data_IF_770174454083
#
_entry.id   IF_770174454083
#
_cell.length_a   1.000
_cell.length_b   1.000
_cell.length_c   1.000
_cell.angle_alpha   90.00
_cell.angle_beta   90.00
_cell.angle_gamma   90.00
#
_symmetry.space_group_name_H-M   'P 1'
#
loop_
_entity.id
_entity.type
_entity.pdbx_description
1 polymer ?
#
# COMPACT_ATOMS: atom_id res chain seq x y z
N UNK A 1 29.28 0.16 -14.06
CA UNK A 1 28.28 0.15 -14.45
C UNK A 1 27.17 0.16 -13.20
N UNK A 2 27.41 0.67 -12.34
CA UNK A 2 25.89 1.17 -10.91
C UNK A 2 24.79 1.54 -11.57
N UNK A 3 23.86 1.05 -11.15
CA UNK A 3 22.58 1.65 -11.32
C UNK A 3 21.84 1.36 -10.01
N UNK A 4 22.30 2.52 -9.19
CA UNK A 4 21.53 3.00 -8.11
C UNK A 4 19.88 2.38 -8.06
N UNK A 5 20.06 1.06 -6.69
CA UNK A 5 18.68 0.12 -6.34
C UNK A 5 18.45 0.92 -4.59
N UNK A 6 17.84 2.35 -5.48
CA UNK A 6 17.82 3.03 -3.86
C UNK A 6 16.28 3.39 -3.61
N UNK A 7 15.30 3.10 -2.63
CA UNK A 7 13.86 3.27 -2.24
C UNK A 7 13.39 1.90 -2.71
N UNK A 8 13.41 1.12 -1.69
CA UNK A 8 12.13 0.73 -1.03
C UNK A 8 12.13 0.53 0.49
N UNK A 9 11.13 0.87 1.23
CA UNK A 9 10.62 0.98 2.98
C UNK A 9 11.69 1.03 3.87
N UNK A 10 11.89 2.27 4.43
CA UNK A 10 12.27 2.48 5.68
C UNK A 10 11.48 2.11 6.57
N UNK A 11 11.05 1.33 7.38
CA UNK A 11 10.05 2.01 9.29
C UNK A 11 11.18 1.25 10.02
N UNK A 12 11.58 1.84 11.14
CA UNK A 12 12.11 2.19 12.11
C UNK A 12 11.02 2.26 13.63
N UNK A 13 10.77 1.36 14.31
CA UNK A 13 9.49 1.35 15.57
C UNK A 13 10.81 1.60 16.74
N UNK A 14 10.37 2.26 17.01
CA UNK A 14 10.74 2.46 18.81
C UNK A 14 9.97 3.08 19.98
N UNK A 15 10.44 2.40 21.26
CA UNK A 15 10.04 2.68 22.42
C UNK A 15 8.89 3.11 22.88
N UNK A 16 7.90 2.90 23.13
CA UNK A 16 7.08 3.42 23.93
C UNK A 16 7.26 3.61 25.78
N UNK A 17 6.89 4.85 25.55
CA UNK A 17 7.48 5.54 27.32
C UNK A 17 5.92 5.79 28.01
N UNK A 18 5.51 4.85 29.45
CA UNK A 18 4.58 5.48 30.02
C UNK A 18 4.24 6.60 30.60
N UNK A 19 3.27 7.32 30.76
CA UNK A 19 3.48 8.84 31.99
C UNK A 19 1.89 8.41 32.59
N UNK A 20 2.16 8.26 33.56
CA UNK A 20 0.69 8.27 34.17
C UNK A 20 0.03 9.34 34.75
N UNK A 21 -1.04 9.16 35.10
CA UNK A 21 -2.48 10.89 34.95
C UNK A 21 -1.89 11.71 36.36
N UNK A 22 -1.80 12.77 36.31
CA UNK A 22 -2.19 13.75 37.48
C UNK A 22 -3.06 14.81 36.61
N UNK A 23 -4.19 14.56 38.18
CA UNK A 23 -5.37 15.94 38.09
C UNK A 23 -4.58 17.27 38.23
N UNK A 24 -5.61 18.33 37.86
CA UNK A 24 -5.97 19.44 38.94
C UNK A 24 -6.82 20.23 38.12
N UNK A 25 -7.57 20.98 38.53
CA UNK A 25 -8.61 21.86 38.27
C UNK A 25 -8.20 23.43 38.45
N UNK A 26 -8.49 24.25 37.83
CA UNK A 26 -9.29 25.76 37.98
C UNK A 26 -9.57 26.29 36.76
N UNK A 27 -10.66 27.22 37.19
CA UNK A 27 -12.06 27.75 36.65
C UNK A 27 -11.75 29.22 36.51
N UNK A 28 -12.76 29.88 35.71
CA UNK A 28 -12.72 31.13 35.16
C UNK A 28 -13.02 31.88 34.06
N UNK A 29 -14.59 32.59 34.07
CA UNK A 29 -15.39 33.30 32.89
C UNK A 29 -14.45 34.81 32.75
N UNK A 30 -14.46 35.02 31.40
CA UNK A 30 -15.68 35.59 30.43
C UNK A 30 -14.75 36.36 29.10
N UNK A 31 -15.79 36.68 28.35
CA UNK A 31 -15.55 37.16 27.61
C UNK A 31 -14.43 38.30 26.82
N UNK A 32 -13.83 38.28 25.22
CA UNK A 32 -13.92 39.31 24.69
C UNK A 32 -13.18 38.87 23.01
N UNK A 33 -13.38 39.75 22.23
CA UNK A 33 -13.64 39.68 20.78
C UNK A 33 -12.22 40.37 20.10
N UNK A 34 -11.96 39.31 19.26
CA UNK A 34 -10.76 40.59 18.11
C UNK A 34 -9.33 40.23 17.66
N UNK A 35 -8.96 39.50 17.16
CA UNK A 35 -7.53 40.09 16.62
C UNK A 35 -6.36 39.43 17.33
N UNK A 36 -6.06 37.90 17.23
CA UNK A 36 -4.38 37.24 16.92
C UNK A 36 -4.23 35.50 16.71
N UNK A 37 -4.93 35.85 15.13
CA UNK A 37 -4.39 34.30 14.83
C UNK A 37 -3.40 34.09 13.75
N UNK A 38 -2.19 35.05 13.60
CA UNK A 38 -1.28 34.92 12.32
C UNK A 38 -0.03 34.52 13.44
N UNK A 39 0.84 35.05 14.74
CA UNK A 39 1.95 34.23 14.91
C UNK A 39 1.96 32.82 15.75
N UNK A 40 0.70 32.70 16.42
CA UNK A 40 1.28 31.31 16.91
C UNK A 40 0.84 30.30 15.77
N UNK A 41 0.27 30.52 14.93
CA UNK A 41 0.17 29.75 13.66
C UNK A 41 1.72 29.23 13.05
N UNK A 42 2.26 30.74 12.53
CA UNK A 42 3.78 30.96 12.78
C UNK A 42 5.15 30.33 13.41
N UNK A 43 4.64 30.13 14.34
CA UNK A 43 5.71 30.03 15.69
C UNK A 43 5.30 27.74 15.58
N UNK A 44 3.68 27.36 15.43
CA UNK A 44 3.75 26.06 15.39
C UNK A 44 4.36 25.64 13.93
N UNK A 45 4.50 26.08 13.13
CA UNK A 45 4.75 26.10 11.60
C UNK A 45 6.07 25.67 11.71
N UNK A 46 7.26 26.79 12.30
CA UNK A 46 8.41 27.12 12.21
C UNK A 46 8.99 26.07 13.37
N UNK A 47 8.51 25.17 14.57
CA UNK A 47 9.11 24.15 15.11
C UNK A 47 8.51 23.13 14.18
N UNK A 48 7.85 22.80 13.61
CA UNK A 48 7.44 21.92 12.77
C UNK A 48 8.33 21.98 11.65
N UNK A 49 9.30 22.89 11.19
CA UNK A 49 9.99 22.73 10.52
C UNK A 49 11.01 22.81 11.02
N UNK A 50 11.77 22.86 12.05
CA UNK A 50 13.04 23.26 12.47
C UNK A 50 13.54 21.66 12.94
N UNK A 51 12.26 20.66 13.17
CA UNK A 51 11.91 19.38 13.99
C UNK A 51 12.10 18.59 12.28
N UNK A 52 11.88 18.90 11.52
CA UNK A 52 11.56 18.30 10.17
C UNK A 52 12.98 18.12 8.76
N UNK A 53 13.80 19.20 9.47
CA UNK A 53 15.25 19.04 9.30
C UNK A 53 16.15 17.47 10.24
N UNK A 54 15.89 17.19 10.94
CA UNK A 54 16.00 15.82 12.03
C UNK A 54 15.66 14.51 12.03
N UNK A 55 15.25 13.80 10.77
CA UNK A 55 14.92 12.63 9.88
C UNK A 55 13.69 12.20 10.77
N UNK A 56 12.70 12.08 10.01
CA UNK A 56 11.06 11.53 10.31
C UNK A 56 10.39 9.78 10.34
N UNK A 57 10.40 9.46 11.01
CA UNK A 57 10.09 7.64 11.04
C UNK A 57 8.29 8.28 11.41
N UNK A 58 7.34 7.97 10.81
CA UNK A 58 6.53 7.73 10.21
C UNK A 58 5.81 7.39 11.38
N UNK A 59 5.54 7.73 12.33
CA UNK A 59 4.51 7.02 13.48
C UNK A 59 3.10 7.14 13.32
N UNK A 60 2.55 6.32 13.07
CA UNK A 60 0.85 6.34 13.03
C UNK A 60 0.42 5.82 14.24
N UNK A 61 -0.18 7.08 14.48
CA UNK A 61 -1.07 7.08 15.70
C UNK A 61 -2.78 6.54 15.45
N UNK A 62 -2.78 5.12 15.28
CA UNK A 62 -3.90 4.92 15.19
C UNK A 62 -4.40 4.34 16.47
N UNK A 63 -5.35 5.08 17.06
CA UNK A 63 -6.64 4.46 18.21
C UNK A 63 -7.00 3.55 17.85
N UNK A 64 -6.23 2.20 17.68
CA UNK A 64 -6.82 0.96 17.54
C UNK A 64 -8.25 0.50 18.96
N UNK A 65 -9.07 1.01 19.38
CA UNK A 65 -10.06 0.07 20.40
C UNK A 65 -8.79 -1.19 20.96
N UNK A 66 -8.87 -0.87 22.36
CA UNK A 66 -8.20 -1.97 23.07
C UNK A 66 -9.21 -3.18 22.96
N UNK A 67 -10.17 -3.02 23.32
CA UNK A 67 -11.34 -4.58 23.45
C UNK A 67 -11.92 -5.40 22.49
N UNK A 68 -11.41 -4.54 21.22
CA UNK A 68 -12.23 -5.35 19.66
C UNK A 68 -11.37 -5.99 18.85
N UNK A 69 -11.78 -7.15 18.44
CA UNK A 69 -11.27 -7.36 17.05
C UNK A 69 -10.62 -6.59 15.95
N UNK A 70 -9.46 -7.07 15.48
CA UNK A 70 -9.19 -6.40 13.98
C UNK A 70 -8.95 -7.41 13.28
N UNK A 71 -9.76 -7.30 11.86
CA UNK A 71 -9.51 -8.18 10.91
C UNK A 71 -8.61 -7.06 9.63
N UNK A 72 -7.91 -8.35 9.27
CA UNK A 72 -7.05 -7.59 8.10
C UNK A 72 -7.19 -9.12 7.01
N UNK A 73 -7.43 -8.55 6.09
CA UNK A 73 -7.68 -9.45 5.29
C UNK A 73 -7.52 -11.33 5.35
N UNK A 74 -9.30 -11.37 5.61
CA UNK A 74 -9.33 -12.54 5.87
C UNK A 74 -8.78 -12.76 7.46
N UNK A 75 -7.46 -12.34 8.55
CA UNK A 75 -6.90 -12.83 9.37
C UNK A 75 -7.35 -11.72 10.80
N UNK A 76 -7.50 -12.30 11.78
CA UNK A 76 -8.24 -11.83 12.77
C UNK A 76 -7.31 -11.74 13.78
N UNK A 77 -6.92 -10.31 14.63
CA UNK A 77 -6.01 -10.28 15.21
C UNK A 77 -6.78 -9.54 16.34
N UNK A 78 -6.76 -10.70 17.14
CA UNK A 78 -7.60 -10.69 18.78
C UNK A 78 -7.25 -9.87 19.90
N UNK A 79 -7.10 -9.38 20.56
CA UNK A 79 -6.69 -9.17 22.40
C UNK A 79 -7.46 -10.17 22.68
N UNK A 80 -8.32 -10.48 22.45
CA UNK A 80 -9.36 -11.02 23.28
C UNK A 80 -10.04 -10.85 25.01
N UNK A 81 -11.10 -10.35 24.82
CA UNK A 81 -11.97 -10.80 26.13
C UNK A 81 -11.77 -11.17 27.50
N UNK A 82 -11.25 -10.76 28.29
CA UNK A 82 -11.30 -11.15 29.63
C UNK A 82 -12.38 -12.48 30.05
N UNK A 83 -12.10 -13.74 29.71
CA UNK A 83 -13.39 -14.36 30.57
C UNK A 83 -12.82 -14.28 32.02
N UNK A 84 -14.03 -13.33 32.39
CA UNK A 84 -13.96 -13.72 34.10
C UNK A 84 -14.02 -15.18 34.87
N UNK A 85 -12.87 -15.72 34.68
CA UNK A 85 -12.38 -16.54 35.51
C UNK A 85 -11.55 -16.20 36.51
N UNK A 86 -11.73 -16.00 37.79
CA UNK A 86 -10.29 -15.75 38.64
C UNK A 86 -9.70 -16.88 38.68
N UNK A 87 -8.10 -16.54 38.20
CA UNK A 87 -7.12 -16.73 39.47
C UNK A 87 -6.04 -16.22 38.83
N UNK A 88 -5.37 -15.35 39.15
CA UNK A 88 -3.79 -15.56 39.37
C UNK A 88 -2.44 -15.74 38.24
N UNK A 89 -3.10 -15.04 36.60
CA UNK A 89 -2.27 -15.32 35.67
C UNK A 89 -1.74 -14.05 35.33
N UNK A 90 -1.54 -12.50 35.08
CA UNK A 90 -1.05 -11.37 35.04
C UNK A 90 -0.03 -11.27 34.13
N UNK A 91 1.02 -12.50 34.28
CA UNK A 91 1.88 -12.27 33.35
C UNK A 91 1.68 -13.19 32.04
N UNK A 92 1.79 -14.01 31.47
CA UNK A 92 0.99 -14.74 30.78
C UNK A 92 0.28 -13.86 30.49
N UNK A 93 -0.78 -13.01 30.23
CA UNK A 93 -1.77 -12.59 29.50
C UNK A 93 -0.94 -11.08 28.68
N UNK A 94 -0.19 -10.66 29.29
CA UNK A 94 0.51 -9.46 28.79
C UNK A 94 1.73 -9.96 27.55
N UNK A 95 1.90 -11.39 27.66
CA UNK A 95 2.61 -11.84 26.48
C UNK A 95 1.76 -12.05 25.23
N UNK A 96 0.76 -12.44 25.52
CA UNK A 96 -0.37 -12.63 24.47
C UNK A 96 -0.77 -11.47 24.03
N UNK A 97 -1.34 -10.42 24.75
CA UNK A 97 -1.64 -9.29 24.15
C UNK A 97 -0.57 -8.29 23.38
N UNK A 98 0.50 -8.51 23.61
CA UNK A 98 1.59 -7.96 22.63
C UNK A 98 1.81 -8.95 21.51
N UNK A 99 1.87 -10.07 21.29
CA UNK A 99 1.92 -11.24 20.44
C UNK A 99 0.80 -10.49 19.40
N UNK A 100 -0.69 -10.31 19.61
CA UNK A 100 -1.91 -10.10 18.91
C UNK A 100 -1.53 -8.87 17.83
N UNK A 101 -0.75 -7.49 18.90
CA UNK A 101 -0.98 -6.57 18.55
C UNK A 101 0.40 -6.32 17.23
N UNK A 102 1.68 -7.15 17.78
CA UNK A 102 2.92 -6.84 17.37
C UNK A 102 2.25 -8.18 15.70
N UNK A 103 1.98 -9.15 15.74
CA UNK A 103 1.28 -9.70 14.37
C UNK A 103 0.44 -9.04 13.88
N UNK A 104 -0.45 -7.92 13.88
CA UNK A 104 -1.24 -7.05 13.49
C UNK A 104 -0.12 -6.13 12.40
N UNK A 105 0.73 -5.62 13.01
CA UNK A 105 1.41 -4.77 12.88
C UNK A 105 2.16 -5.21 11.77
N UNK A 106 3.21 -6.24 11.64
CA UNK A 106 3.98 -7.31 10.88
C UNK A 106 3.15 -7.54 9.87
N UNK A 107 1.89 -7.39 9.86
CA UNK A 107 0.96 -7.81 8.58
C UNK A 107 1.16 -6.80 7.57
N UNK A 108 0.36 -5.92 8.34
CA UNK A 108 0.14 -4.42 8.20
C UNK A 108 1.10 -3.44 7.28
N UNK A 109 2.25 -3.39 7.73
CA UNK A 109 3.63 -3.48 7.72
C UNK A 109 4.12 -4.21 6.16
N UNK A 110 3.66 -5.46 6.12
CA UNK A 110 3.94 -5.90 4.84
C UNK A 110 3.31 -5.52 2.98
N UNK A 111 2.30 -5.15 3.77
CA UNK A 111 1.63 -4.44 2.66
C UNK A 111 2.05 -3.60 1.80
N UNK A 112 1.98 -4.21 0.37
CA UNK A 112 2.52 -3.25 -0.84
C UNK A 112 1.64 -1.54 -0.69
N UNK A 113 2.38 -0.44 -0.38
CA UNK A 113 2.25 0.69 -0.55
C UNK A 113 2.54 1.49 -1.44
N UNK A 114 1.63 1.77 -2.35
CA UNK A 114 1.93 2.36 -4.13
C UNK A 114 1.05 3.21 -3.74
N UNK A 115 1.96 4.57 -4.16
CA UNK A 115 1.58 6.05 -3.32
C UNK A 115 1.22 7.22 -4.60
N UNK A 116 1.57 8.19 -4.51
CA UNK A 116 1.98 9.60 -5.79
C UNK A 116 3.38 9.30 -6.15
N UNK A 117 3.77 9.54 -7.17
CA UNK A 117 4.69 9.95 -7.40
C UNK A 117 5.16 10.69 -8.46
N UNK A 118 6.59 11.24 -8.52
CA UNK A 118 6.87 12.34 -9.07
C UNK A 118 7.85 12.02 -9.65
N UNK A 119 7.79 12.68 -11.32
CA UNK A 119 9.62 13.09 -11.76
C UNK A 119 9.52 11.15 -13.04
N UNK A 120 8.63 10.57 -12.82
CA UNK A 120 8.69 9.66 -13.75
C UNK A 120 8.78 10.12 -14.75
N UNK A 121 9.26 9.17 -16.45
CA UNK A 121 9.31 9.62 -17.71
C UNK A 121 7.49 9.91 -17.84
N UNK A 122 7.62 11.00 -19.31
CA UNK A 122 6.62 11.88 -19.20
C UNK A 122 5.67 10.62 -20.02
N UNK A 123 4.25 10.50 -19.50
CA UNK A 123 2.85 9.61 -20.04
C UNK A 123 2.34 10.18 -21.33
N UNK A 124 2.47 9.18 -21.92
CA UNK A 124 1.89 9.28 -23.52
C UNK A 124 0.62 10.32 -23.85
N UNK A 125 1.09 11.19 -24.83
CA UNK A 125 -0.27 11.86 -25.09
C UNK A 125 -0.26 13.36 -24.25
N UNK A 126 0.56 13.40 -23.07
CA UNK A 126 0.18 14.48 -22.11
C UNK A 126 2.29 14.80 -21.74
N UNK A 127 1.53 16.51 -20.95
CA UNK A 127 3.05 17.35 -19.85
C UNK A 127 3.66 16.70 -18.52
N UNK A 128 2.46 15.11 -18.11
CA UNK A 128 2.33 14.75 -16.88
C UNK A 128 3.59 14.12 -16.69
N UNK A 129 4.57 14.22 -15.61
CA UNK A 129 5.84 13.17 -15.36
C UNK A 129 5.28 12.84 -13.40
N UNK A 130 4.15 13.23 -13.29
CA UNK A 130 3.89 12.72 -12.08
C UNK A 130 2.36 12.72 -12.28
N UNK A 131 1.37 11.71 -10.72
CA UNK A 131 0.04 11.68 -10.72
C UNK A 131 -0.48 11.61 -9.28
N UNK A 132 0.42 12.73 -8.86
CA UNK A 132 -0.04 13.26 -7.77
C UNK A 132 -1.43 14.33 -8.23
N UNK A 133 -2.74 14.36 -7.57
CA UNK A 133 -3.80 14.80 -7.18
C UNK A 133 -5.25 14.00 -8.28
N UNK A 134 -4.66 13.52 -9.05
CA UNK A 134 -5.50 12.19 -9.95
C UNK A 134 -5.44 10.22 -10.09
N UNK A 135 -4.37 10.29 -10.13
CA UNK A 135 -4.32 8.85 -10.42
C UNK A 135 -4.33 7.77 -9.00
N UNK A 136 -4.98 8.56 -8.13
CA UNK A 136 -5.45 7.49 -6.55
C UNK A 136 -6.13 6.14 -6.96
N UNK A 137 -7.06 6.31 -7.60
CA UNK A 137 -7.57 5.39 -7.95
C UNK A 137 -6.88 4.13 -9.01
N UNK A 138 -5.91 4.41 -9.95
CA UNK A 138 -4.82 3.63 -10.44
C UNK A 138 -3.86 2.93 -9.58
N UNK A 139 -3.56 4.09 -8.13
CA UNK A 139 -2.53 3.73 -7.43
C UNK A 139 -3.38 2.36 -6.18
N UNK A 140 -4.59 2.29 -6.07
CA UNK A 140 -5.67 1.90 -5.08
C UNK A 140 -5.73 0.51 -6.16
N UNK A 141 -5.69 0.38 -7.30
CA UNK A 141 -5.78 -0.48 -8.40
C UNK A 141 -4.39 -1.81 -8.22
N UNK A 142 -3.45 -0.78 -8.08
CA UNK A 142 -2.23 -1.06 -8.05
C UNK A 142 -1.85 -2.38 -6.53
N UNK A 143 -2.16 -1.30 -5.95
CA UNK A 143 -2.32 -2.28 -4.02
C UNK A 143 -3.09 -3.35 -4.19
N UNK A 144 -4.05 -3.19 -4.43
CA UNK A 144 -5.23 -4.63 -4.91
C UNK A 144 -4.58 -5.70 -5.64
N UNK A 145 -4.38 -5.22 -6.82
CA UNK A 145 -3.28 -6.53 -7.74
C UNK A 145 -2.33 -6.70 -6.86
N UNK A 146 -1.32 -6.08 -6.36
CA UNK A 146 -0.11 -6.39 -5.72
C UNK A 146 -0.47 -7.42 -4.43
N UNK A 147 -1.23 -7.00 -3.77
CA UNK A 147 -1.73 -7.92 -2.75
C UNK A 147 -2.04 -8.84 -3.30
N UNK A 148 -3.27 -9.46 -4.30
CA UNK A 148 -3.27 -10.82 -4.98
C UNK A 148 -2.17 -11.54 -5.47
N UNK A 149 -1.05 -11.20 -6.22
CA UNK A 149 0.39 -11.37 -6.32
C UNK A 149 0.89 -11.93 -5.39
N UNK A 150 0.99 -10.95 -4.02
CA UNK A 150 1.37 -11.58 -2.91
C UNK A 150 0.90 -12.73 -2.54
N UNK A 151 -0.55 -12.84 -2.46
CA UNK A 151 -0.84 -14.09 -1.92
C UNK A 151 -0.93 -15.57 -2.78
N UNK A 152 -0.60 -15.00 -4.45
CA UNK A 152 -0.31 -16.02 -5.14
C UNK A 152 1.29 -16.19 -5.03
N UNK A 153 2.06 -15.69 -5.36
CA UNK A 153 3.67 -15.95 -4.80
C UNK A 153 4.36 -16.22 -3.78
N UNK A 154 3.91 -15.49 -2.91
CA UNK A 154 4.47 -15.86 -1.44
C UNK A 154 3.76 -16.35 -0.23
N UNK A 155 2.10 -16.09 -0.90
CA UNK A 155 1.34 -16.63 0.42
C UNK A 155 0.49 -15.85 1.79
N UNK A 156 -0.48 -16.11 1.85
CA UNK A 156 -1.25 -14.96 2.42
C UNK A 156 -0.19 -14.68 3.82
N UNK A 157 0.54 -15.66 4.39
CA UNK A 157 0.58 -15.63 5.96
C UNK A 157 2.62 -15.35 5.66
N UNK A 158 2.61 -15.02 4.68
CA UNK A 158 4.31 -14.53 4.55
C UNK A 158 4.35 -13.02 5.22
N UNK A 159 5.19 -12.17 5.30
CA UNK A 159 5.65 -11.31 6.35
C UNK A 159 7.02 -10.79 5.59
N UNK A 160 6.76 -9.16 5.39
CA UNK A 160 8.08 -8.86 5.50
C UNK A 160 8.80 -8.11 6.18
N UNK A 161 10.62 -8.36 6.56
CA UNK A 161 11.35 -8.58 7.72
C UNK A 161 12.55 -7.33 6.56
N UNK A 162 12.53 -6.66 7.44
CA UNK A 162 13.97 -4.86 6.60
C UNK A 162 15.37 -5.74 7.27
N UNK A 163 15.05 -7.01 8.14
CA UNK A 163 16.63 -7.09 9.16
C UNK A 163 17.04 -8.76 8.85
N UNK A 164 16.03 -9.40 8.21
CA UNK A 164 15.77 -10.44 7.50
C UNK A 164 16.94 -11.18 6.20
N UNK A 165 18.20 -11.16 6.19
CA UNK A 165 18.62 -11.71 5.13
C UNK A 165 18.64 -12.78 5.22
N UNK A 166 18.24 -13.18 3.54
CA UNK A 166 18.05 -15.14 3.06
C UNK A 166 19.02 -15.62 3.59
N UNK A 167 19.04 -16.26 4.44
CA UNK A 167 19.83 -17.22 5.21
C UNK A 167 19.38 -18.87 4.32
N UNK A 168 18.48 -18.98 4.34
CA UNK A 168 17.69 -20.31 3.56
C UNK A 168 17.07 -20.03 2.14
N UNK A 169 17.43 -21.32 1.28
CA UNK A 169 16.98 -21.30 -0.47
C UNK A 169 15.24 -20.53 -0.21
N UNK A 170 14.71 -21.26 0.63
CA UNK A 170 13.39 -20.52 0.86
C UNK A 170 12.88 -19.01 1.01
N UNK A 171 13.43 -18.51 1.49
CA UNK A 171 13.66 -17.29 1.79
C UNK A 171 14.17 -16.42 0.56
N UNK A 172 14.87 -17.20 0.31
CA UNK A 172 15.82 -16.21 -0.85
C UNK A 172 14.84 -16.23 -1.83
N UNK A 173 13.94 -17.60 -2.28
CA UNK A 173 13.10 -17.46 -2.94
C UNK A 173 12.16 -16.58 -2.67
N UNK A 174 11.67 -16.25 -1.75
CA UNK A 174 10.63 -15.38 -1.43
C UNK A 174 10.88 -13.49 -1.64
N UNK A 175 11.85 -13.22 -1.12
CA UNK A 175 12.81 -12.11 -1.45
C UNK A 175 12.97 -12.10 -3.10
N UNK A 176 13.43 -12.98 -3.77
CA UNK A 176 12.92 -12.94 -5.20
C UNK A 176 12.27 -12.37 -6.04
N UNK A 177 10.87 -13.23 -5.23
CA UNK A 177 9.46 -13.23 -5.47
C UNK A 177 8.45 -11.86 -5.13
N UNK A 178 9.17 -11.30 -3.50
CA UNK A 178 8.52 -9.92 -3.46
C UNK A 178 9.22 -8.96 -4.25
N UNK A 179 10.49 -8.80 -5.04
CA UNK A 179 11.60 -7.79 -5.52
C UNK A 179 10.93 -8.09 -6.86
N UNK A 180 10.68 -9.24 -7.27
CA UNK A 180 9.77 -8.66 -9.11
C UNK A 180 8.72 -8.77 -8.82
N UNK A 181 7.17 -9.05 -7.76
CA UNK A 181 6.34 -8.07 -7.63
C UNK A 181 6.50 -6.50 -7.58
N UNK A 182 7.18 -5.95 -6.63
CA UNK A 182 7.85 -4.61 -7.06
C UNK A 182 8.20 -4.13 -7.83
N UNK A 183 9.01 -4.63 -8.28
CA UNK A 183 9.69 -4.44 -10.24
C UNK A 183 8.71 -3.96 -11.11
N UNK A 184 7.59 -5.51 -11.07
CA UNK A 184 6.42 -5.04 -12.12
C UNK A 184 5.29 -3.48 -11.69
N UNK A 185 5.41 -3.07 -11.12
CA UNK A 185 4.65 -1.90 -10.37
C UNK A 185 5.60 -0.61 -10.79
N UNK A 186 6.82 -0.51 -11.00
CA UNK A 186 7.58 0.38 -11.32
C UNK A 186 7.08 1.42 -12.28
N UNK A 187 7.40 2.81 -12.09
CA UNK A 187 6.54 3.93 -12.72
C UNK A 187 7.97 4.26 -13.77
N UNK A 188 8.03 2.98 -14.21
CA UNK A 188 8.71 3.31 -16.16
C UNK A 188 7.47 2.01 -17.37
N UNK A 189 7.74 3.00 -18.58
CA UNK A 189 6.76 2.63 -19.51
C UNK A 189 8.37 1.03 -20.10
N UNK A 190 8.04 -0.26 -19.44
CA UNK A 190 8.81 -1.13 -19.77
C UNK A 190 8.34 -2.54 -19.54
N UNK A 191 9.07 -3.33 -20.40
CA UNK A 191 8.40 -4.72 -20.51
C UNK A 191 8.76 -5.22 -18.76
N UNK A 192 9.60 -4.71 -18.02
CA UNK A 192 9.71 -5.07 -16.65
C UNK A 192 8.97 -4.25 -15.71
N UNK A 193 8.47 -3.25 -16.19
CA UNK A 193 7.02 -2.61 -15.22
C UNK A 193 6.05 -2.73 -15.79
N UNK A 194 5.05 -3.71 -16.02
CA UNK A 194 3.90 -3.96 -17.40
C UNK A 194 2.56 -3.67 -16.16
N UNK A 195 2.51 -3.54 -14.89
CA UNK A 195 1.66 -3.09 -14.13
C UNK A 195 1.93 -1.38 -13.65
N UNK A 196 2.94 -0.60 -14.22
CA UNK A 196 3.25 0.86 -13.93
C UNK A 196 2.10 1.21 -14.59
N UNK A 197 2.05 2.24 -13.92
CA UNK A 197 1.05 3.99 -14.01
C UNK A 197 0.74 3.76 -15.84
N UNK A 198 1.97 3.89 -16.36
CA UNK A 198 2.29 4.02 -17.77
C UNK A 198 0.90 3.15 -18.26
N UNK A 199 1.51 1.93 -18.15
CA UNK A 199 0.45 0.60 -18.61
C UNK A 199 -0.92 0.96 -18.67
N UNK A 200 -1.61 1.12 -17.33
CA UNK A 200 -2.77 1.70 -17.06
C UNK A 200 -3.32 2.91 -17.77
N UNK A 201 -2.68 3.90 -17.48
CA UNK A 201 -2.64 4.84 -18.55
C UNK A 201 -2.86 5.00 -20.23
N UNK A 202 -2.13 4.21 -20.70
CA UNK A 202 -2.23 3.43 -21.85
C UNK A 202 -3.41 3.04 -22.41
N UNK A 203 -3.69 1.86 -21.49
CA UNK A 203 -4.68 1.25 -21.58
C UNK A 203 -6.12 1.86 -21.62
N UNK A 204 -6.02 2.71 -20.88
CA UNK A 204 -7.27 3.99 -20.31
C UNK A 204 -7.79 4.96 -21.41
N UNK A 205 -6.31 4.68 -22.94
CA UNK A 205 -6.92 5.51 -23.85
C UNK A 205 -8.26 5.21 -24.46
N UNK A 206 -8.37 3.60 -24.61
CA UNK A 206 -9.01 2.95 -25.65
C UNK A 206 -10.80 3.36 -24.93
N UNK A 207 -10.68 3.51 -23.60
CA UNK A 207 -11.85 4.29 -22.83
C UNK A 207 -12.09 5.58 -22.90
N UNK A 208 -11.34 6.61 -24.00
CA UNK A 208 -11.39 7.67 -24.16
C UNK A 208 -10.91 8.60 -22.61
N UNK A 209 -9.76 7.75 -21.57
CA UNK A 209 -9.63 8.96 -20.23
C UNK A 209 -8.02 9.08 -20.90
N UNK A 210 -7.51 9.98 -20.72
CA UNK A 210 -6.15 11.02 -20.42
C UNK A 210 -5.77 10.76 -18.89
N UNK A 211 -4.46 11.23 -19.41
CA UNK A 211 -3.37 11.86 -18.05
C UNK A 211 -4.41 12.86 -17.27
N UNK A 212 -4.22 12.82 -15.90
CA UNK A 212 -4.91 13.84 -15.29
C UNK A 212 -6.63 13.40 -14.82
N UNK A 213 -6.97 12.56 -16.19
CA UNK A 213 -8.65 12.22 -15.28
C UNK A 213 -8.94 11.46 -14.65
N UNK A 214 -9.75 10.97 -13.88
CA UNK A 214 -10.56 10.64 -12.83
C UNK A 214 -10.40 9.09 -13.21
N UNK A 215 -10.48 8.15 -13.07
CA UNK A 215 -10.84 6.64 -13.08
C UNK A 215 -11.71 5.92 -11.92
N UNK A 216 -12.54 5.39 -12.25
CA UNK A 216 -13.42 4.58 -11.07
C UNK A 216 -13.17 3.21 -10.99
N UNK A 217 -13.72 2.83 -9.81
CA UNK A 217 -13.06 1.12 -9.33
C UNK A 217 -13.91 0.09 -10.44
N UNK A 218 -14.56 0.07 -11.00
CA UNK A 218 -15.35 -0.47 -12.38
C UNK A 218 -13.90 -0.34 -13.81
N UNK A 219 -13.97 0.75 -13.66
CA UNK A 219 -12.60 0.84 -14.74
C UNK A 219 -11.74 0.42 -14.96
N UNK A 220 -11.12 0.65 -13.61
CA UNK A 220 -9.61 -0.25 -13.03
C UNK A 220 -9.83 -1.31 -12.53
N UNK A 221 -10.68 -2.04 -12.36
CA UNK A 221 -11.23 -3.91 -12.46
C UNK A 221 -10.49 -3.76 -13.54
N UNK A 222 -11.00 -3.75 -15.30
CA UNK A 222 -10.66 -3.72 -16.50
C UNK A 222 -9.85 -3.68 -16.71
N UNK A 223 -8.99 -2.50 -16.45
CA UNK A 223 -7.50 -1.84 -17.00
C UNK A 223 -6.73 -3.38 -16.01
N UNK A 224 -6.55 -3.54 -14.85
CA UNK A 224 -5.90 -4.10 -14.32
C UNK A 224 -5.71 -5.63 -14.83
N UNK A 225 -7.36 -6.41 -15.45
CA UNK A 225 -7.16 -7.42 -16.44
C UNK A 225 -6.82 -7.48 -17.35
N UNK A 226 -6.59 -5.95 -18.18
CA UNK A 226 -6.03 -6.32 -19.95
C UNK A 226 -4.27 -5.90 -19.51
N UNK A 227 -4.15 -5.12 -18.35
CA UNK A 227 -2.30 -5.11 -17.96
C UNK A 227 -1.91 -6.74 -17.70
N UNK A 228 -2.80 -7.46 -17.11
CA UNK A 228 -2.03 -8.52 -16.56
C UNK A 228 -2.05 -9.24 -17.88
N UNK A 229 -3.05 -9.17 -18.82
CA UNK A 229 -3.35 -10.21 -20.07
C UNK A 229 -2.31 -9.60 -20.98
N UNK A 230 -1.66 -8.03 -21.10
CA UNK A 230 -0.78 -8.27 -22.10
C UNK A 230 0.51 -8.34 -21.04
N UNK A 231 1.01 -8.29 -19.93
CA UNK A 231 2.39 -8.73 -18.94
C UNK A 231 2.29 -10.32 -19.72
N UNK A 232 1.39 -11.38 -19.68
CA UNK A 232 1.63 -12.29 -20.25
C UNK A 232 2.22 -13.05 -21.39
N UNK A 233 2.06 -12.27 -22.20
CA UNK A 233 2.24 -12.23 -23.90
C UNK A 233 4.10 -11.83 -23.54
N UNK A 234 4.76 -11.57 -22.45
CA UNK A 234 6.09 -11.33 -22.88
C UNK A 234 6.92 -11.32 -21.33
N UNK A 235 6.10 -12.21 -20.58
CA UNK A 235 6.36 -12.71 -19.10
C UNK A 235 5.70 -13.85 -18.84
N UNK A 236 6.22 -15.08 -18.55
CA UNK A 236 6.02 -16.59 -18.51
C UNK A 236 4.90 -16.00 -17.03
N UNK A 237 5.53 -15.75 -15.90
CA UNK A 237 4.61 -15.90 -14.99
C UNK A 237 3.66 -15.16 -14.88
N UNK A 238 2.93 -14.37 -15.50
CA UNK A 238 1.64 -14.50 -16.12
C UNK A 238 0.82 -15.07 -16.03
N UNK A 239 1.45 -16.27 -16.26
CA UNK A 239 0.26 -17.32 -17.19
C UNK A 239 -0.14 -18.24 -16.26
N UNK A 240 -0.06 -18.31 -15.15
CA UNK A 240 -0.70 -18.82 -14.12
C UNK A 240 -1.15 -18.53 -13.47
N UNK A 241 -2.30 -17.39 -13.77
CA UNK A 241 -3.13 -16.96 -12.98
C UNK A 241 -4.12 -16.27 -13.89
N UNK A 242 -5.15 -15.54 -13.35
CA UNK A 242 -6.45 -15.35 -14.31
C UNK A 242 -7.20 -13.81 -13.49
N UNK A 243 -7.11 -12.65 -14.31
CA UNK A 243 -8.11 -11.69 -13.34
C UNK A 243 -9.83 -12.00 -14.88
N UNK A 244 -10.78 -12.07 -13.69
CA UNK A 244 -11.84 -12.05 -14.06
C UNK A 244 -12.70 -11.03 -13.43
N UNK A 245 -13.42 -10.03 -13.85
CA UNK A 245 -14.33 -8.95 -13.66
C UNK A 245 -15.68 -9.38 -13.90
N UNK A 246 -16.11 -9.27 -12.69
CA UNK A 246 -17.78 -9.50 -12.69
C UNK A 246 -18.65 -8.87 -13.82
N UNK A 247 -19.21 -8.91 -14.37
CA UNK A 247 -20.36 -7.98 -14.72
C UNK A 247 -21.81 -8.10 -14.49
N UNK A 248 -22.23 -6.95 -14.40
CA UNK A 248 -24.07 -7.06 -14.38
C UNK A 248 -23.97 -7.51 -12.61
N UNK A 249 -23.05 -7.12 -11.98
CA UNK A 249 -23.33 -7.83 -10.44
C UNK A 249 -23.29 -9.18 -10.17
N UNK A 250 -23.34 -10.21 -11.23
CA UNK A 250 -23.21 -11.34 -11.11
C UNK A 250 -21.64 -12.26 -12.11
N UNK A 251 -21.50 -13.53 -10.72
CA UNK A 251 -20.24 -14.43 -11.34
C UNK A 251 -20.38 -15.50 -11.97
N UNK A 252 -20.43 -15.31 -13.20
CA UNK A 252 -20.87 -16.48 -14.36
C UNK A 252 -19.79 -17.92 -14.16
N UNK A 253 -19.98 -18.88 -14.10
CA UNK A 253 -19.01 -19.63 -13.07
C UNK A 253 -18.52 -20.37 -14.68
N UNK A 254 -19.04 -20.74 -15.95
CA UNK A 254 -19.10 -21.04 -16.68
C UNK A 254 -17.98 -20.44 -17.67
N UNK A 255 -17.56 -19.61 -17.48
CA UNK A 255 -16.85 -18.12 -17.81
C UNK A 255 -15.76 -18.35 -16.94
N UNK A 256 -15.65 -18.52 -15.68
CA UNK A 256 -14.83 -18.86 -14.87
C UNK A 256 -14.07 -19.77 -14.77
N UNK A 257 -14.47 -21.01 -14.94
CA UNK A 257 -14.04 -22.29 -15.46
C UNK A 257 -13.58 -22.10 -16.70
N UNK A 258 -14.24 -21.82 -17.98
CA UNK A 258 -13.15 -21.81 -19.16
C UNK A 258 -11.90 -21.28 -19.05
N UNK A 259 -11.93 -20.13 -18.62
CA UNK A 259 -10.80 -19.05 -18.23
C UNK A 259 -10.06 -19.55 -17.01
N UNK A 260 -10.02 -20.23 -16.25
CA UNK A 260 -9.06 -21.26 -15.50
C UNK A 260 -8.89 -22.43 -15.97
N UNK A 261 -9.43 -23.44 -16.42
CA UNK A 261 -8.76 -24.22 -16.92
C UNK A 261 -8.60 -24.18 -18.66
N UNK A 262 -7.36 -24.30 -18.70
CA UNK A 262 -6.90 -24.49 -19.90
C UNK A 262 -7.14 -26.12 -20.92
N UNK A 263 -7.95 -26.41 -21.69
CA UNK A 263 -8.73 -27.68 -22.34
C UNK A 263 -6.77 -28.36 -22.65
N UNK A 264 -6.05 -27.73 -22.58
CA UNK A 264 -4.90 -28.86 -22.73
C UNK A 264 -4.01 -28.95 -21.36
N UNK A 265 -4.05 -27.91 -20.80
CA UNK A 265 -3.15 -28.43 -19.16
C UNK A 265 -4.19 -28.68 -18.24
N UNK A 266 -4.27 -29.58 -17.26
CA UNK A 266 -5.07 -30.39 -16.31
C UNK A 266 -5.24 -29.58 -14.80
N UNK A 267 -4.48 -28.65 -14.70
CA UNK A 267 -3.87 -27.69 -14.14
C UNK A 267 -4.74 -26.32 -14.19
N UNK A 268 -5.58 -25.76 -12.63
CA UNK A 268 -6.21 -24.59 -12.48
C UNK A 268 -5.28 -23.50 -12.71
N UNK A 269 -5.65 -22.61 -13.34
CA UNK A 269 -4.84 -21.11 -12.90
C UNK A 269 -5.37 -20.28 -11.80
N UNK A 270 -4.62 -20.22 -11.01
CA UNK A 270 -5.87 -19.00 -10.01
C UNK A 270 -5.99 -18.15 -10.80
N UNK A 271 -7.02 -17.66 -9.73
CA UNK A 271 -8.10 -17.19 -10.25
C UNK A 271 -7.76 -15.06 -9.23
N UNK A 272 -7.93 -14.28 -9.99
CA UNK A 272 -8.36 -12.86 -9.51
C UNK A 272 -9.64 -12.66 -9.71
N UNK A 273 -11.05 -12.97 -8.90
CA UNK A 273 -11.97 -12.15 -8.83
C UNK A 273 -12.55 -11.33 -8.10
N UNK A 274 -12.66 -9.90 -9.38
CA UNK A 274 -12.82 -8.61 -9.23
C UNK A 274 -14.19 -8.41 -9.14
N UNK A 275 -15.01 -7.65 -8.11
CA UNK A 275 -16.16 -7.57 -8.44
C UNK A 275 -16.89 -6.40 -8.34
N UNK A 276 -17.06 -5.26 -9.61
CA UNK A 276 -17.56 -3.67 -9.15
C UNK A 276 -18.57 -3.67 -9.02
N UNK A 277 -19.14 -2.75 -7.94
CA UNK A 277 -20.33 -2.83 -7.25
C UNK A 277 -20.80 -1.13 -7.22
N UNK A 278 -21.90 -1.08 -7.63
CA UNK A 278 -22.37 0.30 -6.95
C UNK A 278 -23.39 0.09 -5.84
N UNK A 279 -23.15 0.48 -4.22
CA UNK A 279 -23.58 0.34 -3.54
C UNK A 279 -24.45 1.53 -2.85
N UNK A 280 -24.89 2.20 -3.63
CA UNK A 280 -25.95 3.38 -3.67
C UNK A 280 -25.71 4.65 -4.44
N UNK A 281 -26.28 5.64 -4.22
CA UNK A 281 -26.78 6.94 -4.88
C UNK A 281 -25.43 7.62 -4.73
N UNK A 282 -25.48 8.12 -3.64
CA UNK A 282 -24.73 9.26 -3.39
C UNK A 282 -23.60 8.70 -1.96
N UNK A 283 -24.30 7.91 -1.04
CA UNK A 283 -23.73 7.42 0.26
C UNK A 283 -24.00 6.06 -0.06
N UNK A 284 -23.24 5.00 0.26
CA UNK A 284 -23.31 3.79 0.57
C UNK A 284 -24.57 3.15 1.73
N UNK A 285 -25.50 2.34 1.28
CA UNK A 285 -26.46 1.91 1.73
C UNK A 285 -25.93 1.23 2.50
N UNK A 286 -26.46 1.57 4.46
CA UNK A 286 -26.37 0.87 5.80
C UNK A 286 -26.17 -0.66 5.83
N UNK A 287 -27.54 -0.99 4.59
CA UNK A 287 -27.84 -2.82 4.85
C UNK A 287 -26.70 -3.58 4.21
N UNK A 288 -25.69 -2.70 3.53
CA UNK A 288 -24.61 -3.62 3.00
C UNK A 288 -22.84 -3.83 3.80
N UNK A 289 -23.29 -3.13 4.92
CA UNK A 289 -22.08 -3.03 5.40
C UNK A 289 -21.83 -4.25 6.44
N UNK A 290 -22.54 -5.15 6.92
CA UNK A 290 -22.47 -6.56 7.43
C UNK A 290 -21.59 -7.44 6.46
N UNK A 291 -22.49 -7.11 4.70
CA UNK A 291 -21.96 -8.10 3.93
C UNK A 291 -20.38 -7.47 3.61
N UNK A 292 -20.38 -6.37 3.45
CA UNK A 292 -18.85 -5.28 3.12
C UNK A 292 -17.73 -6.44 4.52
N UNK A 293 -17.65 -6.12 5.57
CA UNK A 293 -17.36 -6.83 6.79
C UNK A 293 -17.25 -7.96 6.49
N UNK A 294 -18.20 -9.06 6.23
CA UNK A 294 -17.82 -10.60 6.12
C UNK A 294 -16.68 -10.67 4.80
N UNK A 295 -16.89 -9.78 3.66
CA UNK A 295 -15.96 -10.48 2.94
C UNK A 295 -14.94 -9.78 2.74
N UNK A 296 -14.34 -9.15 4.07
CA UNK A 296 -12.99 -8.72 4.35
C UNK A 296 -12.83 -9.66 5.69
N UNK A 297 -13.46 -10.71 6.10
CA UNK A 297 -13.01 -11.56 7.09
C UNK A 297 -12.73 -12.85 5.65
N UNK A 298 -13.39 -13.23 4.74
CA UNK A 298 -12.91 -14.18 3.76
C UNK A 298 -11.67 -14.13 3.71
N UNK A 299 -10.58 -15.77 3.92
CA UNK A 299 -9.84 -16.27 3.91
C UNK A 299 -9.17 -15.53 1.86
N UNK A 300 -10.03 -16.01 0.83
CA UNK A 300 -9.25 -15.36 -0.04
C UNK A 300 -9.54 -13.67 -0.59
N UNK A 301 -10.30 -12.67 0.84
CA UNK A 301 -10.44 -11.88 0.09
C UNK A 301 -9.05 -10.60 0.00
N UNK A 302 -8.57 -10.07 -1.14
CA UNK A 302 -7.41 -9.40 -1.71
C UNK A 302 -7.94 -7.76 -1.36
N UNK A 303 -9.36 -7.47 -0.75
CA UNK A 303 -9.81 -5.80 -0.26
C UNK A 303 -10.33 -5.93 -1.16
N UNK A 304 -11.30 -4.59 -0.36
CA UNK A 304 -11.87 -3.15 -1.41
C UNK A 304 -11.43 -1.95 -2.09
N UNK A 305 -11.49 -1.45 -3.02
CA UNK A 305 -11.03 0.02 -3.71
C UNK A 305 -12.14 0.54 -3.97
N UNK A 306 -12.39 1.39 -3.67
CA UNK A 306 -13.15 2.35 -3.63
C UNK A 306 -12.91 4.21 -3.12
N UNK A 307 -14.32 4.93 -3.46
CA UNK A 307 -14.23 6.13 -2.50
C UNK A 307 -14.28 7.35 -3.72
N UNK A 308 -14.29 8.43 -3.88
CA UNK A 308 -14.40 9.52 -4.22
C UNK A 308 -13.30 10.03 -5.04
N UNK A 309 -13.58 10.48 -5.99
CA UNK A 309 -12.84 11.88 -7.28
C UNK A 309 -11.66 12.29 -6.30
N UNK A 310 -10.63 11.79 -6.72
CA UNK A 310 -9.19 12.30 -5.82
C UNK A 310 -9.13 11.92 -4.51
N UNK A 311 -9.71 11.22 -3.43
CA UNK A 311 -10.09 10.33 -2.29
C UNK A 311 -10.40 9.23 -2.74
N UNK A 312 -9.66 8.18 -3.34
CA UNK A 312 -9.75 7.17 -3.77
C UNK A 312 -9.02 6.26 -2.37
N UNK A 313 -9.30 4.70 -1.86
CA UNK A 313 -8.37 4.65 -0.67
C UNK A 313 -8.71 3.02 -1.00
N UNK A 314 -7.92 2.10 -0.62
CA UNK A 314 -7.79 0.33 -0.51
C UNK A 314 -7.96 0.24 0.92
N UNK A 315 -8.52 -0.47 0.96
CA UNK A 315 -9.61 -0.88 2.33
C UNK A 315 -8.94 -2.19 2.81
N UNK A 316 -8.03 -2.79 3.53
CA UNK A 316 -7.65 -3.86 3.75
C UNK A 316 -8.26 -4.58 4.85
N UNK A 317 -8.98 -3.92 5.87
CA UNK A 317 -9.70 -4.68 7.02
C UNK A 317 -10.73 -3.54 7.90
N UNK A 318 -11.05 -3.71 8.56
CA UNK A 318 -11.83 -3.29 9.65
C UNK A 318 -11.49 -3.72 11.22
N UNK A 319 -11.68 -2.91 11.92
CA UNK A 319 -11.74 -3.03 13.36
C UNK A 319 -13.46 -3.16 13.81
N UNK A 320 -13.34 -4.55 14.71
CA UNK A 320 -15.24 -3.95 15.20
C UNK A 320 -15.21 -2.99 16.50
N UNK A 321 -15.84 -1.84 16.01
CA UNK A 321 -16.57 -0.79 16.92
C UNK A 321 -18.03 -1.45 17.87
N UNK A 322 -18.46 -0.59 18.80
CA UNK A 322 -19.72 -0.86 19.45
C UNK A 322 -20.76 0.21 18.70
N UNK A 323 -20.04 1.03 17.94
CA UNK A 323 -21.56 1.67 17.44
C UNK A 323 -21.52 1.57 15.84
N UNK A 324 -22.57 1.09 15.34
CA UNK A 324 -22.43 0.99 13.65
C UNK A 324 -21.38 0.34 12.29
N UNK A 325 -22.01 -0.61 12.54
CA UNK A 325 -21.79 -1.50 11.17
C UNK A 325 -20.99 -0.77 9.87
N UNK A 326 -20.03 0.20 9.90
CA UNK A 326 -19.13 0.78 8.49
C UNK A 326 -17.55 0.15 8.94
N UNK A 327 -17.18 0.26 7.08
CA UNK A 327 -15.87 -0.14 7.22
C UNK A 327 -15.06 1.10 8.00
N UNK A 328 -14.76 0.53 8.97
CA UNK A 328 -13.67 1.22 10.30
C UNK A 328 -12.61 2.10 8.90
N UNK A 329 -12.83 3.30 9.05
CA UNK A 329 -11.76 4.57 8.71
C UNK A 329 -9.72 4.29 8.64
N UNK A 330 -10.02 3.37 9.70
CA UNK A 330 -8.34 3.42 10.50
C UNK A 330 -7.47 2.51 9.51
N UNK A 331 -8.00 1.46 9.06
CA UNK A 331 -6.98 0.67 8.25
C UNK A 331 -7.08 0.79 6.58
N UNK A 332 -6.64 2.04 6.13
CA UNK A 332 -6.46 2.45 5.09
C UNK A 332 -4.73 2.50 4.62
N UNK A 333 -4.59 2.47 3.65
CA UNK A 333 -3.01 3.31 2.97
C UNK A 333 -3.48 4.50 2.46
N UNK A 334 -3.06 5.50 2.92
CA UNK A 334 -3.37 6.66 2.28
C UNK A 334 -2.47 6.88 1.65
N UNK A 335 -2.57 8.13 0.92
CA UNK A 335 -1.30 9.15 -0.05
C UNK A 335 -0.75 9.82 0.68
N UNK A 336 0.12 9.67 1.06
CA UNK A 336 1.78 10.64 1.31
C UNK A 336 2.17 11.44 0.14
N UNK A 337 2.60 12.53 0.01
CA UNK A 337 3.17 13.07 -1.32
C UNK A 337 4.77 13.22 -0.77
N UNK A 338 5.02 12.46 -1.90
CA UNK A 338 7.19 12.33 -1.06
C UNK A 338 7.52 13.71 -1.37
N UNK A 339 7.97 14.04 -0.27
CA UNK A 339 8.50 15.24 0.30
C UNK A 339 9.92 15.29 -0.19
N UNK A 340 10.37 16.10 -1.21
CA UNK A 340 11.67 16.55 -1.92
C UNK A 340 12.98 16.28 -0.66
N UNK A 341 13.47 15.55 -1.46
CA UNK A 341 15.02 15.19 -1.97
C UNK A 341 15.36 16.42 -2.65
N UNK A 342 15.85 17.38 -2.19
CA UNK A 342 16.72 18.44 -2.78
C UNK A 342 18.05 17.89 -3.76
N UNK A 343 18.31 17.73 -4.30
CA UNK A 343 19.62 18.05 -4.97
C UNK A 343 20.84 18.75 -4.36
N UNK A 344 21.82 18.09 -3.98
CA UNK A 344 22.82 19.16 -3.00
C UNK A 344 23.47 20.22 -3.47
N UNK A 345 23.03 21.25 -2.90
CA UNK A 345 23.46 22.53 -3.11
C UNK A 345 25.11 22.39 -3.19
N UNK A 346 25.73 23.67 -4.74
CA UNK A 346 26.73 23.58 -5.05
C UNK A 346 27.25 23.91 -3.76
N UNK A 347 28.19 23.24 -3.68
CA UNK A 347 29.32 23.80 -2.91
C UNK A 347 30.90 23.10 -3.12
N UNK A 348 31.37 24.32 -4.40
CA UNK A 348 32.63 24.06 -4.87
C UNK A 348 33.90 23.76 -3.87
N UNK A 349 34.08 22.22 -4.11
CA UNK A 349 35.98 21.92 -3.33
C UNK A 349 36.58 21.91 -4.05
N UNK A 350 37.76 23.07 -4.37
CA UNK A 350 38.92 22.11 -5.26
C UNK A 350 39.12 21.10 -4.97
N UNK A 351 39.26 20.16 -6.60
CA UNK A 351 39.93 18.64 -6.90
C UNK A 351 41.12 19.29 -7.46
N UNK A 352 41.91 19.10 -6.71
CA UNK A 352 43.28 19.09 -7.18
C UNK A 352 43.70 17.78 -8.18
N UNK A 353 44.32 18.63 -9.20
CA UNK A 353 44.80 17.80 -10.47
C UNK A 353 46.03 16.87 -10.22
N UNK A 354 46.09 15.41 -10.02
CA UNK A 354 46.95 14.81 -10.14
C UNK A 354 47.35 14.34 -11.61
N UNK A 355 48.17 14.23 -12.37
CA UNK A 355 49.04 13.96 -13.60
C UNK A 355 48.72 12.82 -13.52
N UNK A 356 48.74 12.33 -15.54
CA UNK A 356 48.37 10.33 -15.27
C UNK A 356 49.61 9.92 -15.34
N UNK A 357 49.95 9.04 -15.18
CA UNK A 357 51.22 7.42 -15.02
C UNK A 357 50.36 6.86 -16.08
N UNK A 358 51.44 6.86 -17.52
CA UNK A 358 51.26 6.07 -18.84
C UNK A 358 51.99 4.58 -18.39
N UNK A 359 51.58 3.64 -18.90
CA UNK A 359 52.36 2.30 -18.69
C UNK A 359 53.17 2.35 -20.14
N UNK A 360 54.18 1.24 -19.99
CA UNK A 360 54.81 1.13 -20.74
C UNK A 360 54.58 0.53 -22.43
N UNK A 361 54.51 0.82 -23.62
CA UNK A 361 54.80 -0.01 -24.41
C UNK A 361 56.13 -0.83 -24.72
N UNK A 362 55.43 -2.21 -25.10
CA UNK A 362 56.07 -3.14 -25.69
C UNK A 362 56.84 -3.40 -27.34
N UNK A 363 57.85 -3.39 -27.47
CA UNK A 363 58.53 -2.94 -28.99
C UNK A 363 58.85 -4.87 -29.21
N UNK A 364 58.03 -5.56 -30.18
CA UNK A 364 58.84 -6.27 -30.85
C UNK A 364 58.85 -6.33 -32.86
N UNK A 365 59.20 -6.03 -33.55
CA UNK A 365 59.44 -6.19 -35.41
C UNK A 365 58.78 -7.80 -35.37
#
# INVERSE_FOLDING_TARGET
>A
MNTDVGLFTKYKLSTFRNRGTNHNEASGLEEDCDTLGESKVKTKIFSIWNNMRHGWTVKMKTNFSKDSPVWLLGKCYHRKLSTVLNDSTSAVEAGEEANGINSFKSDFSSKFWLTYRREFPILNGSNFTSDCGWGCMLRSGQMLLAQALACHYLGRDWRWNEDQLPNSSKLFKEDCSHRKIIKWFGDNPSPNSPLSIHMLVSLGEASGKRPGDWYGPGAVAHLLREAVNFAAQDNNEFQHFSVYVAQDCAVYIQDVMDQCHDSWNTSWKALILLVPVRLGVEKMNSIYGSCLTALLTMECCIGIIGGRPKHALYFVGFQVGTSNQGLCGDLKQDYSEDVDTQPPSNTSVPIDLAHPISGPTSTAT
#
